data_IF_776213790472
#
_entry.id   IF_776213790472
#
_cell.length_a   1.000
_cell.length_b   1.000
_cell.length_c   1.000
_cell.angle_alpha   90.00
_cell.angle_beta   90.00
_cell.angle_gamma   90.00
#
_symmetry.space_group_name_H-M   'P 1'
#
loop_
_entity.id
_entity.type
_entity.pdbx_description
1 polymer ?
#
# COMPACT_ATOMS: atom_id res chain seq x y z
N UNK A 1 -17.66 -6.89 7.55
CA UNK A 1 -16.18 -5.85 7.17
C UNK A 1 -16.59 -4.18 6.85
N UNK A 2 -16.06 -3.72 7.29
CA UNK A 2 -16.82 -2.23 7.57
C UNK A 2 -16.93 -1.53 6.35
N UNK A 3 -16.60 -1.78 5.13
CA UNK A 3 -16.60 -1.38 4.12
C UNK A 3 -18.32 -1.72 3.34
N UNK A 4 -18.90 -2.86 4.20
CA UNK A 4 -20.50 -3.60 3.98
C UNK A 4 -21.16 -2.76 4.52
N UNK A 5 -20.62 -1.31 6.09
CA UNK A 5 -21.65 -0.83 6.82
C UNK A 5 -21.56 0.45 5.59
N UNK A 6 -20.93 1.60 5.00
CA UNK A 6 -20.43 2.48 4.73
C UNK A 6 -21.45 2.60 3.39
N UNK A 7 -21.51 1.34 3.01
CA UNK A 7 -22.48 1.12 1.45
C UNK A 7 -23.69 1.08 1.97
N UNK A 8 -23.91 0.55 3.36
CA UNK A 8 -25.73 1.14 4.03
C UNK A 8 -25.85 2.45 4.71
N UNK A 9 -24.59 3.72 4.16
CA UNK A 9 -24.77 4.51 4.71
C UNK A 9 -24.34 4.49 6.53
N UNK A 10 -23.94 3.31 6.85
CA UNK A 10 -23.87 3.13 8.95
C UNK A 10 -22.26 3.56 8.86
N UNK A 11 -22.31 4.52 9.00
CA UNK A 11 -20.99 5.63 9.81
C UNK A 11 -20.38 4.74 11.06
N UNK A 12 -19.42 4.32 11.01
CA UNK A 12 -19.00 3.41 12.52
C UNK A 12 -17.56 4.26 12.61
N UNK A 13 -17.61 4.71 14.02
CA UNK A 13 -16.51 5.50 14.88
C UNK A 13 -15.23 4.04 14.81
N UNK A 14 -14.23 4.66 14.16
CA UNK A 14 -12.84 3.65 14.74
C UNK A 14 -11.81 4.69 14.99
N UNK A 15 -11.51 3.51 16.18
CA UNK A 15 -10.44 4.60 16.91
C UNK A 15 -9.21 4.43 15.94
N UNK A 16 -8.64 5.65 16.37
CA UNK A 16 -7.49 6.20 15.95
C UNK A 16 -6.32 5.22 15.81
N UNK A 17 -5.27 4.55 14.93
CA UNK A 17 -4.61 3.41 15.14
C UNK A 17 -2.44 4.60 15.27
N UNK A 18 -3.00 4.38 16.11
CA UNK A 18 -0.50 4.75 16.32
C UNK A 18 -0.44 3.81 14.87
N UNK A 19 0.33 5.35 13.76
CA UNK A 19 0.96 4.49 12.92
C UNK A 19 2.62 5.11 12.91
N UNK A 20 3.69 4.54 12.73
CA UNK A 20 4.55 5.25 12.33
C UNK A 20 4.72 5.64 10.63
N UNK A 21 5.50 6.83 10.90
CA UNK A 21 5.93 7.16 9.37
C UNK A 21 7.81 7.06 9.29
N UNK A 22 8.33 6.15 8.46
CA UNK A 22 9.50 6.27 8.86
C UNK A 22 10.30 7.27 7.66
N UNK A 23 9.96 7.73 6.40
CA UNK A 23 9.79 8.82 5.78
C UNK A 23 9.13 8.76 5.02
N UNK A 24 8.49 10.33 4.47
CA UNK A 24 8.12 10.64 3.65
C UNK A 24 8.46 11.74 2.54
N UNK A 25 8.46 11.59 1.30
CA UNK A 25 9.36 12.07 0.00
C UNK A 25 8.29 12.57 -1.32
N UNK A 26 8.56 14.24 -1.33
CA UNK A 26 7.57 14.23 -2.61
C UNK A 26 8.78 14.30 -3.27
N UNK A 27 8.03 13.48 -4.59
CA UNK A 27 8.64 13.16 -5.53
C UNK A 27 8.86 14.24 -6.60
N UNK A 28 7.00 14.23 -6.76
CA UNK A 28 6.53 15.52 -8.04
C UNK A 28 5.79 16.27 -7.69
N UNK A 29 5.55 17.38 -8.30
CA UNK A 29 4.73 18.09 -8.36
C UNK A 29 4.16 18.83 -9.49
N UNK A 30 3.07 18.30 -9.60
CA UNK A 30 2.61 19.33 -10.64
C UNK A 30 1.09 19.31 -10.74
N UNK A 31 0.55 20.31 -10.68
CA UNK A 31 -1.05 20.69 -10.46
C UNK A 31 -2.12 19.80 -11.57
N UNK A 32 -2.99 19.39 -11.34
CA UNK A 32 -3.16 19.19 -9.90
C UNK A 32 -2.87 17.82 -9.12
N UNK A 33 -2.16 17.19 -9.49
CA UNK A 33 -0.84 15.81 -8.73
C UNK A 33 0.29 16.10 -8.16
N UNK A 34 0.14 15.65 -6.90
CA UNK A 34 1.58 15.38 -6.32
C UNK A 34 1.45 13.36 -6.28
N UNK A 35 2.78 13.52 -6.54
CA UNK A 35 3.45 12.44 -6.80
C UNK A 35 4.39 12.37 -4.78
N UNK A 36 4.03 11.24 -4.27
CA UNK A 36 5.09 10.88 -3.18
C UNK A 36 5.42 9.83 -2.87
N UNK A 37 6.61 9.60 -2.33
CA UNK A 37 6.88 7.96 -1.69
C UNK A 37 7.08 8.13 -0.05
N UNK A 38 6.48 6.76 0.39
CA UNK A 38 6.39 6.68 1.98
C UNK A 38 6.69 5.01 2.43
N UNK A 39 7.32 5.61 3.20
CA UNK A 39 8.07 3.82 3.87
C UNK A 39 7.01 4.05 5.17
N UNK A 40 5.96 3.29 5.65
CA UNK A 40 5.36 3.19 7.32
C UNK A 40 5.05 1.91 7.78
N UNK A 41 4.39 1.97 9.01
CA UNK A 41 4.19 0.60 9.44
C UNK A 41 3.16 0.20 8.86
N UNK A 42 2.90 -1.54 9.40
CA UNK A 42 1.71 -1.91 9.03
C UNK A 42 0.41 -1.24 9.61
N UNK A 43 -0.36 -2.04 8.62
CA UNK A 43 -2.16 -0.99 9.15
C UNK A 43 -2.37 0.91 8.83
N UNK A 44 -1.14 1.04 8.29
CA UNK A 44 -1.21 2.63 7.67
C UNK A 44 -2.29 2.54 6.16
N UNK A 45 -3.38 3.38 6.06
CA UNK A 45 -4.15 3.88 5.16
C UNK A 45 -3.45 4.36 4.20
N UNK A 46 -2.88 4.63 2.87
CA UNK A 46 -2.35 5.41 2.96
C UNK A 46 -3.21 7.01 1.91
N UNK A 47 -4.53 6.05 1.96
CA UNK A 47 -5.59 6.68 1.29
C UNK A 47 -5.94 8.13 2.44
N UNK A 48 -5.63 7.80 3.86
CA UNK A 48 -6.16 8.73 4.67
C UNK A 48 -5.17 9.75 4.52
N UNK A 49 -3.94 9.09 4.71
CA UNK A 49 -2.53 9.97 4.63
C UNK A 49 -2.38 11.27 3.67
N UNK A 50 -3.20 10.60 2.31
CA UNK A 50 -3.85 11.48 1.42
C UNK A 50 -4.60 12.65 1.66
N UNK A 51 -5.73 12.05 1.93
CA UNK A 51 -6.82 12.82 2.46
C UNK A 51 -6.49 14.11 3.94
N UNK A 52 -5.82 13.55 4.49
CA UNK A 52 -5.18 14.29 6.14
C UNK A 52 -4.16 15.61 5.24
N UNK A 53 -2.87 14.89 4.11
CA UNK A 53 -2.55 16.51 3.36
C UNK A 53 -3.39 17.27 2.99
N UNK A 54 -4.02 16.52 2.01
CA UNK A 54 -4.96 17.27 1.17
C UNK A 54 -5.73 18.92 1.98
N UNK A 55 -6.32 17.98 3.52
CA UNK A 55 -7.09 18.90 4.19
C UNK A 55 -6.14 19.91 5.28
N UNK A 56 -5.04 19.41 5.68
CA UNK A 56 -3.68 20.28 5.89
C UNK A 56 -3.36 21.78 4.99
N UNK A 57 -3.58 20.91 3.67
CA UNK A 57 -2.74 22.31 2.56
C UNK A 57 -4.50 23.05 2.39
N UNK A 58 -5.63 22.61 2.96
CA UNK A 58 -6.66 23.72 2.58
C UNK A 58 -7.74 23.20 1.41
N UNK A 59 -7.22 22.27 0.09
CA UNK A 59 -7.64 22.36 -0.59
C UNK A 59 -8.49 20.61 -0.64
N UNK A 60 -8.08 20.12 0.14
CA UNK A 60 -8.87 18.29 0.39
C UNK A 60 -7.54 17.80 -0.99
N UNK A 61 -7.67 16.04 -0.86
CA UNK A 61 -6.73 15.46 -2.01
C UNK A 61 -7.33 14.14 -1.87
N UNK A 62 -7.04 13.36 -2.19
CA UNK A 62 -7.72 12.02 -2.48
C UNK A 62 -6.71 11.36 -2.99
N UNK A 63 -6.36 9.80 -3.25
CA UNK A 63 -5.04 9.05 -3.80
C UNK A 63 -5.89 8.47 -5.04
N UNK A 64 -5.28 9.29 -6.32
CA UNK A 64 -5.57 8.90 -7.27
C UNK A 64 -4.87 7.12 -7.67
N UNK A 65 -3.50 7.24 -7.63
CA UNK A 65 -2.75 5.60 -7.92
C UNK A 65 -2.20 5.56 -6.64
N UNK A 66 -1.93 3.97 -6.58
CA UNK A 66 -0.95 3.48 -5.41
C UNK A 66 -0.29 2.19 -5.67
N UNK A 67 0.70 2.38 -6.20
CA UNK A 67 2.05 0.64 -5.90
C UNK A 67 2.73 0.87 -4.70
N UNK A 68 2.40 -0.10 -4.27
CA UNK A 68 3.42 -0.64 -3.03
C UNK A 68 4.74 -1.51 -3.61
N UNK A 69 5.71 -0.67 -3.29
CA UNK A 69 7.08 -1.33 -4.31
C UNK A 69 7.80 -2.15 -2.88
N UNK A 70 7.37 -2.02 -1.64
CA UNK A 70 8.30 -2.97 -0.88
C UNK A 70 6.84 -3.42 0.25
N UNK A 71 7.59 -4.30 0.58
CA UNK A 71 6.84 -5.43 1.93
C UNK A 71 7.29 -6.55 2.81
N UNK A 72 8.03 -5.60 3.84
CA UNK A 72 9.13 -5.99 4.82
C UNK A 72 10.39 -6.23 3.63
N UNK A 73 10.44 -7.25 3.60
CA UNK A 73 11.63 -8.22 3.01
C UNK A 73 11.89 -7.97 1.26
N UNK A 74 10.61 -7.98 1.25
CA UNK A 74 10.03 -8.04 -0.26
C UNK A 74 9.85 -7.18 -0.66
N UNK A 75 10.54 -7.09 -1.88
CA UNK A 75 10.56 -5.87 -2.91
C UNK A 75 10.02 -6.10 -4.57
N UNK A 76 9.21 -4.90 -5.32
CA UNK A 76 8.31 -5.26 -5.98
C UNK A 76 9.92 -5.66 -7.84
N UNK A 77 10.62 -5.65 -7.38
CA UNK A 77 11.61 -6.13 -8.23
C UNK A 77 11.30 -7.60 -8.37
N UNK A 78 11.62 -7.89 -7.56
CA UNK A 78 11.50 -9.71 -7.26
C UNK A 78 10.39 -10.54 -7.36
N UNK A 79 9.02 -9.13 -7.85
CA UNK A 79 7.50 -9.64 -7.68
C UNK A 79 7.78 -10.25 -9.66
N UNK A 80 6.91 -11.64 -9.64
CA UNK A 80 6.41 -12.09 -10.93
C UNK A 80 4.96 -11.57 -11.02
N UNK A 81 4.84 -10.79 -12.21
CA UNK A 81 3.53 -10.56 -12.69
C UNK A 81 2.97 -11.64 -13.07
N UNK A 82 1.39 -11.59 -12.82
CA UNK A 82 0.75 -12.55 -13.15
C UNK A 82 0.20 -13.32 -14.37
N UNK A 83 0.54 -12.12 -15.26
CA UNK A 83 0.47 -13.16 -16.86
C UNK A 83 1.35 -13.69 -16.94
N UNK A 84 2.40 -13.59 -16.56
CA UNK A 84 3.97 -14.42 -16.42
C UNK A 84 3.83 -16.04 -16.09
N UNK A 85 3.39 -15.95 -14.87
CA UNK A 85 3.12 -17.27 -13.96
C UNK A 85 1.65 -17.81 -14.38
N UNK A 86 0.85 -17.39 -14.72
CA UNK A 86 -0.20 -18.33 -15.89
C UNK A 86 0.09 -18.55 -16.97
N UNK A 87 1.31 -18.17 -17.56
CA UNK A 87 2.19 -19.00 -18.76
C UNK A 87 3.20 -19.48 -18.86
N UNK A 88 3.52 -19.68 -17.08
CA UNK A 88 4.31 -20.58 -17.08
C UNK A 88 3.85 -22.42 -16.95
N UNK A 89 5.25 -23.26 -17.33
CA UNK A 89 4.76 -24.52 -16.75
C UNK A 89 4.45 -24.95 -15.25
N UNK A 90 4.62 -26.03 -14.67
CA UNK A 90 4.13 -25.99 -13.35
C UNK A 90 5.78 -26.63 -12.82
N UNK A 91 6.95 -26.69 -13.46
CA UNK A 91 8.31 -26.44 -12.76
C UNK A 91 8.75 -25.32 -12.26
N UNK A 92 8.70 -24.38 -13.65
CA UNK A 92 8.84 -23.06 -13.27
C UNK A 92 8.35 -21.91 -12.01
N UNK A 93 7.17 -22.88 -12.25
CA UNK A 93 6.28 -22.21 -11.35
C UNK A 93 6.45 -22.59 -9.34
N UNK A 94 7.32 -23.66 -9.42
CA UNK A 94 7.64 -24.34 -8.24
C UNK A 94 8.83 -24.18 -7.99
N UNK A 95 9.67 -23.76 -8.83
CA UNK A 95 10.60 -22.98 -8.31
C UNK A 95 10.78 -21.32 -8.22
N UNK A 96 9.46 -20.92 -8.41
CA UNK A 96 9.07 -19.48 -7.92
C UNK A 96 8.57 -19.38 -7.16
N UNK A 97 8.10 -20.20 -6.15
CA UNK A 97 7.86 -19.94 -5.08
C UNK A 97 8.24 -19.42 -3.79
N UNK A 98 8.10 -19.03 -2.63
CA UNK A 98 9.00 -18.77 -1.97
C UNK A 98 8.60 -19.57 -0.63
N UNK A 99 9.55 -19.97 0.39
CA UNK A 99 9.46 -20.93 1.58
C UNK A 99 8.00 -19.69 2.53
N UNK A 100 7.56 -20.56 3.15
CA UNK A 100 6.64 -19.99 3.89
C UNK A 100 7.40 -19.35 5.38
N UNK A 101 8.53 -19.61 5.55
CA UNK A 101 9.40 -19.09 6.55
C UNK A 101 9.97 -17.88 6.17
N UNK A 102 10.26 -17.49 4.73
CA UNK A 102 10.70 -16.11 4.59
C UNK A 102 9.47 -14.87 4.12
N UNK A 103 8.12 -15.65 4.18
CA UNK A 103 7.06 -15.04 4.33
C UNK A 103 6.86 -14.33 6.15
N UNK A 104 7.20 -14.98 6.92
CA UNK A 104 7.20 -14.73 8.41
C UNK A 104 8.22 -13.84 9.10
N UNK A 105 9.51 -13.89 8.06
CA UNK A 105 10.87 -13.30 8.90
C UNK A 105 10.43 -11.96 7.92
N UNK A 106 9.87 -11.71 7.13
CA UNK A 106 10.09 -10.28 6.87
C UNK A 106 8.79 -9.25 8.07
N UNK A 107 9.25 -9.40 8.61
CA UNK A 107 8.67 -8.41 10.26
C UNK A 107 9.64 -7.41 10.55
N UNK A 108 9.88 -6.21 9.88
CA UNK A 108 10.15 -4.94 10.86
C UNK A 108 9.62 -5.07 12.24
#
# INVERSE_FOLDING_TARGET
>A
PLYKLARKGIEVERPPRLIHIYYFRIKTYQRPECEFEVACTKGTYVRSLAQDLGQNIGCGAHLKTLRRTVSGNFKIEAAIRLDDILACDMGSLIASLLAPSLANAARP
#
